data_IF_620164232594
#
_entry.id   IF_620164232594
#
_cell.length_a   1.000
_cell.length_b   1.000
_cell.length_c   1.000
_cell.angle_alpha   90.00
_cell.angle_beta   90.00
_cell.angle_gamma   90.00
#
_symmetry.space_group_name_H-M   'P 1'
#
loop_
_entity.id
_entity.type
_entity.pdbx_description
1 polymer ?
#
# COMPACT_ATOMS: atom_id res chain seq x y z
N UNK A 1 -1.17 -42.71 -12.56
CA UNK A 1 -1.39 -42.31 -11.05
C UNK A 1 -2.73 -43.05 -10.56
N UNK A 2 -1.83 -43.77 -8.95
CA UNK A 2 -3.46 -44.42 -8.41
C UNK A 2 -4.33 -43.59 -7.67
N UNK A 3 -5.41 -43.48 -7.60
CA UNK A 3 -6.00 -42.72 -6.61
C UNK A 3 -6.17 -43.34 -5.37
N UNK A 4 -5.56 -43.02 -4.23
CA UNK A 4 -5.74 -43.54 -2.58
C UNK A 4 -6.40 -42.53 -1.98
N UNK A 5 -7.93 -43.61 -2.14
CA UNK A 5 -8.97 -43.20 -1.52
C UNK A 5 -8.78 -43.38 -0.05
N UNK A 6 -9.00 -41.99 0.87
CA UNK A 6 -8.72 -41.91 2.50
C UNK A 6 -10.14 -41.95 2.96
N UNK A 7 -10.41 -43.05 4.09
CA UNK A 7 -11.94 -43.37 4.48
C UNK A 7 -11.62 -42.69 5.86
N UNK A 8 -12.31 -41.86 6.61
CA UNK A 8 -12.78 -41.26 7.62
C UNK A 8 -13.44 -41.93 8.20
N UNK A 9 -13.38 -42.46 10.02
CA UNK A 9 -14.50 -42.49 10.89
C UNK A 9 -14.40 -41.68 11.74
N UNK A 10 -16.15 -41.06 11.94
CA UNK A 10 -16.68 -40.33 12.73
C UNK A 10 -18.11 -40.37 13.74
N UNK A 11 -17.75 -40.45 14.82
CA UNK A 11 -19.08 -40.78 15.46
C UNK A 11 -20.08 -39.72 15.98
N UNK A 12 -21.11 -40.04 16.03
CA UNK A 12 -22.16 -38.83 16.15
C UNK A 12 -22.77 -38.78 17.84
N UNK A 13 -22.88 -37.52 17.83
CA UNK A 13 -23.84 -37.57 19.49
C UNK A 13 -24.87 -39.04 19.87
N UNK A 14 -25.21 -39.81 19.03
CA UNK A 14 -25.65 -41.09 19.29
C UNK A 14 -25.15 -42.17 19.74
N UNK A 15 -23.63 -42.13 19.18
CA UNK A 15 -22.89 -43.62 19.03
C UNK A 15 -22.68 -43.95 17.92
N UNK A 16 -23.70 -43.47 16.27
CA UNK A 16 -23.83 -43.99 15.63
C UNK A 16 -22.31 -44.12 14.82
N UNK A 17 -21.37 -44.72 14.07
CA UNK A 17 -20.47 -44.81 13.49
C UNK A 17 -20.96 -44.29 12.05
N UNK A 18 -20.12 -43.05 11.60
CA UNK A 18 -20.60 -42.92 9.88
C UNK A 18 -19.17 -42.71 9.41
N UNK A 19 -19.11 -43.52 8.74
CA UNK A 19 -17.95 -44.00 7.58
C UNK A 19 -18.15 -42.90 6.50
N UNK A 20 -17.55 -42.00 6.19
CA UNK A 20 -17.18 -41.15 5.22
C UNK A 20 -16.02 -41.31 3.60
N UNK A 21 -15.92 -42.11 2.97
CA UNK A 21 -14.81 -42.02 1.82
C UNK A 21 -14.53 -40.89 1.01
N UNK A 22 -13.38 -40.59 1.37
CA UNK A 22 -13.05 -39.58 0.41
C UNK A 22 -12.12 -39.60 -1.06
N UNK A 23 -12.79 -39.75 -2.28
CA UNK A 23 -11.80 -39.46 -3.22
C UNK A 23 -11.06 -38.94 -3.90
N UNK A 24 -11.60 -37.65 -3.30
CA UNK A 24 -10.94 -36.01 -4.27
C UNK A 24 -10.13 -35.41 -2.99
N UNK A 25 -8.54 -35.31 -3.24
CA UNK A 25 -7.78 -34.65 -2.13
C UNK A 25 -7.97 -32.85 -2.42
N UNK A 26 -9.37 -32.96 -2.74
CA UNK A 26 -9.70 -31.06 -2.76
C UNK A 26 -10.79 -31.53 -1.41
N UNK A 27 -11.21 -32.97 -1.21
CA UNK A 27 -12.05 -32.50 0.02
C UNK A 27 -11.63 -32.98 1.28
N UNK A 28 -10.28 -33.20 1.55
CA UNK A 28 -9.55 -33.40 2.04
C UNK A 28 -9.04 -31.89 2.82
N UNK A 29 -8.63 -31.12 2.29
CA UNK A 29 -8.26 -29.54 3.01
C UNK A 29 -8.98 -29.14 3.25
N UNK A 30 -9.39 -29.13 4.96
CA UNK A 30 -10.06 -28.22 5.83
C UNK A 30 -9.56 -26.82 5.66
N UNK A 31 -10.24 -26.04 5.47
CA UNK A 31 -10.08 -24.84 4.97
C UNK A 31 -10.39 -23.83 6.30
N UNK A 32 -8.52 -23.48 6.67
CA UNK A 32 -8.27 -22.86 7.57
C UNK A 32 -8.22 -21.60 7.13
N UNK A 33 -9.22 -20.33 7.34
CA UNK A 33 -8.61 -19.10 6.67
C UNK A 33 -7.27 -19.08 7.70
N UNK A 34 -6.23 -19.03 6.92
CA UNK A 34 -4.99 -18.50 7.29
C UNK A 34 -4.54 -17.33 7.19
N UNK A 35 -5.78 -16.35 7.50
CA UNK A 35 -5.35 -15.08 7.57
C UNK A 35 -5.15 -15.23 9.82
N UNK A 36 -3.62 -14.71 9.61
CA UNK A 36 -2.78 -14.48 10.74
C UNK A 36 -3.13 -13.49 11.50
N UNK A 37 -4.54 -12.77 11.40
CA UNK A 37 -5.10 -11.60 11.55
C UNK A 37 -4.61 -11.24 13.56
N UNK A 38 -4.63 -12.23 13.65
CA UNK A 38 -4.25 -12.27 15.27
C UNK A 38 -2.68 -11.72 15.49
N UNK A 39 -1.68 -12.92 15.14
CA UNK A 39 -0.68 -12.33 15.06
C UNK A 39 -0.26 -10.80 14.17
N UNK A 40 -1.01 -10.57 13.36
CA UNK A 40 -0.41 -9.32 12.51
C UNK A 40 -1.06 -8.08 13.58
N UNK A 41 -2.22 -8.30 14.50
CA UNK A 41 -2.93 -7.33 15.18
C UNK A 41 -2.12 -7.08 16.48
N UNK A 42 -1.12 -8.27 17.21
CA UNK A 42 -0.02 -7.99 18.11
C UNK A 42 1.21 -7.83 17.23
N UNK A 43 1.34 -7.50 16.09
CA UNK A 43 2.72 -7.18 15.82
C UNK A 43 2.52 -5.69 15.15
N UNK A 44 1.15 -5.29 14.97
CA UNK A 44 0.63 -3.95 14.82
C UNK A 44 1.17 -2.99 15.74
N UNK A 45 0.74 -3.05 17.16
CA UNK A 45 0.76 -2.94 18.36
C UNK A 45 2.27 -2.08 18.51
N UNK A 46 3.36 -2.52 17.92
CA UNK A 46 4.62 -2.49 17.84
C UNK A 46 5.46 -1.44 17.19
N UNK A 47 4.36 -0.58 16.01
CA UNK A 47 4.71 0.13 14.62
C UNK A 47 5.24 0.92 15.18
N UNK A 48 4.77 1.62 16.53
CA UNK A 48 5.03 3.03 16.77
C UNK A 48 6.31 2.53 17.44
N UNK A 49 7.14 2.11 17.55
CA UNK A 49 8.43 1.50 18.20
C UNK A 49 9.29 2.22 16.19
N UNK A 50 9.04 1.75 15.42
CA UNK A 50 9.68 1.96 14.20
C UNK A 50 9.53 3.37 13.80
N UNK A 51 8.83 4.46 14.12
CA UNK A 51 8.80 5.86 13.95
C UNK A 51 10.10 6.49 14.56
N UNK A 52 10.87 5.97 15.57
CA UNK A 52 11.81 6.18 16.18
C UNK A 52 13.03 6.46 14.75
N UNK A 53 13.00 5.96 14.06
CA UNK A 53 14.05 5.22 13.07
C UNK A 53 13.52 5.35 11.49
N UNK A 54 13.69 6.39 11.20
CA UNK A 54 12.92 6.65 10.05
C UNK A 54 14.28 6.84 8.55
N UNK A 55 14.46 6.43 7.86
CA UNK A 55 15.33 6.53 6.70
C UNK A 55 14.66 7.09 5.77
N UNK A 56 15.20 7.81 4.86
CA UNK A 56 15.27 8.94 3.45
C UNK A 56 16.01 8.31 2.75
N UNK A 57 15.67 7.75 1.35
CA UNK A 57 16.48 7.48 0.52
C UNK A 57 17.22 8.70 0.01
N UNK A 58 18.59 8.73 -0.38
CA UNK A 58 19.31 9.83 -1.06
C UNK A 58 19.86 9.10 -1.81
N UNK A 59 19.00 8.83 -3.44
CA UNK A 59 19.44 9.28 -4.85
C UNK A 59 20.22 10.84 -5.54
N UNK A 60 20.77 10.23 -6.65
CA UNK A 60 21.59 11.65 -6.93
C UNK A 60 19.93 12.80 -7.29
N UNK A 61 20.04 13.91 -6.52
CA UNK A 61 18.93 15.25 -6.65
C UNK A 61 18.96 15.65 -8.08
N UNK A 62 18.49 15.25 -8.85
CA UNK A 62 18.08 16.16 -10.03
C UNK A 62 17.74 17.36 -9.76
N UNK A 63 18.67 18.55 -10.49
CA UNK A 63 18.36 20.14 -10.00
C UNK A 63 17.28 20.61 -10.78
N UNK A 64 16.49 19.82 -11.78
CA UNK A 64 15.57 20.17 -12.11
C UNK A 64 14.20 20.05 -11.58
N UNK A 65 14.43 19.17 -10.17
CA UNK A 65 12.54 18.16 -10.10
C UNK A 65 11.84 19.39 -8.67
N UNK A 66 11.18 18.84 -8.62
CA UNK A 66 10.26 19.47 -7.02
C UNK A 66 11.34 18.69 -5.89
N UNK A 67 11.42 19.68 -5.08
CA UNK A 67 11.63 18.90 -3.35
C UNK A 67 10.56 18.81 -2.83
N UNK A 68 10.07 17.44 -2.16
CA UNK A 68 8.82 17.73 -1.58
C UNK A 68 8.94 17.32 -0.16
N UNK A 69 8.65 18.20 0.97
CA UNK A 69 8.71 18.17 2.67
C UNK A 69 7.13 17.42 3.40
N UNK A 70 7.72 16.36 3.66
CA UNK A 70 6.67 15.12 4.42
C UNK A 70 6.85 15.94 5.78
N UNK A 71 5.60 16.28 6.56
CA UNK A 71 6.00 16.41 8.20
C UNK A 71 5.50 14.85 8.85
N UNK A 72 6.83 14.79 9.77
CA UNK A 72 7.35 13.79 10.16
C UNK A 72 5.53 13.97 11.27
N UNK A 73 4.89 14.90 12.10
CA UNK A 73 3.67 14.20 13.07
C UNK A 73 3.00 13.44 12.02
N UNK A 74 2.53 13.48 10.75
CA UNK A 74 1.57 13.06 9.67
C UNK A 74 2.18 11.39 9.50
N UNK A 75 3.66 11.49 8.86
CA UNK A 75 4.27 10.57 8.61
C UNK A 75 3.77 9.30 10.15
N UNK A 76 4.70 9.90 11.18
CA UNK A 76 4.71 8.76 12.16
C UNK A 76 3.42 8.46 12.21
N UNK A 77 1.96 8.79 12.35
CA UNK A 77 0.54 8.28 12.56
C UNK A 77 0.32 7.79 11.41
N UNK A 78 0.51 7.67 9.90
CA UNK A 78 0.14 7.03 9.04
C UNK A 78 1.31 5.43 9.22
N UNK A 79 2.16 5.53 9.96
CA UNK A 79 2.88 4.53 10.25
C UNK A 79 2.00 3.37 10.76
N UNK A 80 1.72 4.09 11.92
CA UNK A 80 0.89 3.34 13.71
C UNK A 80 -0.37 3.03 13.47
N UNK A 81 -1.23 3.43 12.21
CA UNK A 81 -2.16 3.17 11.53
C UNK A 81 -2.40 1.88 10.37
N UNK A 82 -1.27 1.71 10.28
CA UNK A 82 -1.05 0.76 8.98
C UNK A 82 -0.60 -1.05 9.60
N UNK A 83 -0.21 -1.77 8.54
CA UNK A 83 -0.29 -2.92 9.31
C UNK A 83 1.21 -3.23 8.41
N UNK A 84 1.92 -4.85 8.61
CA UNK A 84 3.01 -5.03 8.44
C UNK A 84 3.08 -6.05 7.14
N UNK A 85 1.51 -6.00 6.74
CA UNK A 85 1.62 -7.04 5.50
C UNK A 85 0.77 -6.80 4.51
N UNK A 86 -0.61 -6.08 4.50
CA UNK A 86 -1.51 -5.51 3.91
C UNK A 86 -0.76 -4.35 3.81
N UNK A 87 -0.78 -3.78 2.23
CA UNK A 87 -0.49 -2.36 2.31
C UNK A 87 -1.94 -1.24 2.28
N UNK A 88 -1.41 -0.20 3.32
CA UNK A 88 -2.68 1.12 2.87
C UNK A 88 -1.84 2.36 2.17
N UNK A 89 -2.66 2.65 1.95
CA UNK A 89 -2.22 4.60 1.23
C UNK A 89 -2.82 5.29 1.54
N UNK A 90 -2.56 7.00 0.84
CA UNK A 90 -3.32 8.09 1.47
C UNK A 90 -2.57 8.76 0.29
N UNK A 91 -3.78 9.75 -0.60
CA UNK A 91 -3.41 10.32 -1.00
C UNK A 91 -3.06 11.93 -0.69
N UNK A 92 -1.83 12.66 -1.16
CA UNK A 92 -1.08 13.82 -0.62
C UNK A 92 -1.88 14.97 -1.59
N UNK A 93 -1.92 16.04 -0.62
CA UNK A 93 -2.32 17.34 -0.44
C UNK A 93 -1.40 18.48 0.37
N UNK A 94 -1.05 19.57 -0.84
CA UNK A 94 0.09 20.17 -0.40
C UNK A 94 -0.66 21.35 -1.11
N UNK A 95 0.80 22.85 -0.82
CA UNK A 95 1.07 23.67 -1.77
C UNK A 95 2.71 24.22 -1.73
N UNK A 96 3.02 24.72 -2.69
CA UNK A 96 4.55 25.17 -2.63
C UNK A 96 4.36 26.64 -1.44
N UNK A 97 5.35 26.59 -0.61
CA UNK A 97 5.65 28.16 -0.25
C UNK A 97 5.75 29.39 -1.18
N UNK A 98 5.74 30.78 -0.56
CA UNK A 98 5.48 31.55 -1.16
C UNK A 98 6.92 32.04 -1.89
N UNK A 99 7.76 31.90 -1.00
CA UNK A 99 9.28 32.30 -1.47
C UNK A 99 10.00 30.95 -2.15
N UNK A 100 9.43 30.27 -2.45
CA UNK A 100 10.34 28.70 -3.03
C UNK A 100 8.93 27.82 -3.93
N UNK A 101 8.89 28.47 -4.95
CA UNK A 101 7.93 27.42 -5.77
C UNK A 101 8.33 25.86 -5.91
N UNK A 102 9.79 25.42 -6.00
CA UNK A 102 10.10 24.55 -6.56
C UNK A 102 9.85 23.67 -5.00
N UNK A 103 9.63 23.69 -4.20
CA UNK A 103 8.84 22.35 -2.82
C UNK A 103 8.11 22.84 -2.86
N UNK A 104 7.79 21.47 -2.11
CA UNK A 104 6.15 21.48 -2.02
C UNK A 104 5.92 20.56 -0.92
N UNK A 105 5.10 21.58 -0.05
CA UNK A 105 5.30 21.04 1.27
C UNK A 105 3.46 20.29 1.14
N UNK A 106 3.74 18.66 2.08
CA UNK A 106 2.31 18.05 1.97
C UNK A 106 2.00 18.82 3.11
N UNK A 107 1.04 18.60 3.12
CA UNK A 107 -0.11 19.60 4.50
C UNK A 107 -0.81 18.35 4.69
N UNK A 108 -1.71 17.51 3.92
CA UNK A 108 -2.66 16.70 4.75
C UNK A 108 -2.12 15.46 3.71
N UNK A 109 -2.80 14.53 4.23
CA UNK A 109 -2.93 13.14 3.87
C UNK A 109 -4.54 12.24 4.00
N UNK A 110 -5.09 11.84 2.72
CA UNK A 110 -6.37 11.97 3.01
C UNK A 110 -6.38 10.13 2.85
N UNK A 111 -7.13 9.44 3.73
CA UNK A 111 -7.63 8.03 3.74
C UNK A 111 -8.99 7.82 3.11
N UNK A 112 -8.83 7.62 1.73
CA UNK A 112 -9.70 6.82 1.30
C UNK A 112 -10.54 5.41 1.87
N UNK A 113 -11.59 5.09 1.85
CA UNK A 113 -12.19 3.71 1.84
C UNK A 113 -11.20 2.66 1.04
N UNK A 114 -10.48 1.91 1.80
CA UNK A 114 -9.31 0.78 0.58
C UNK A 114 -9.45 -0.25 1.35
N UNK A 115 -8.45 -1.33 0.64
CA UNK A 115 -7.91 -2.71 1.00
C UNK A 115 -7.13 -2.89 0.39
N UNK A 116 -6.21 -3.45 1.01
CA UNK A 116 -4.70 -4.02 0.91
C UNK A 116 -4.70 -5.44 0.34
N UNK A 117 -3.24 -5.60 -0.27
CA UNK A 117 -2.72 -6.86 -0.16
C UNK A 117 -1.10 -6.92 0.31
N UNK A 118 -0.25 -7.60 -0.18
CA UNK A 118 0.97 -7.42 0.24
C UNK A 118 1.63 -6.98 -0.68
N UNK A 119 1.34 -6.85 -1.98
CA UNK A 119 1.87 -6.29 -3.28
C UNK A 119 1.31 -5.08 -3.87
N UNK A 120 -0.13 -4.61 -3.36
CA UNK A 120 -1.09 -3.28 -3.69
C UNK A 120 -1.92 -3.24 -2.78
N UNK A 121 -2.59 -1.82 -3.39
CA UNK A 121 -3.63 -1.23 -2.72
C UNK A 121 -4.62 -1.07 -3.41
N UNK A 122 -6.06 -1.38 -2.97
CA UNK A 122 -7.49 -1.20 -3.99
C UNK A 122 -7.96 0.30 -3.06
N UNK A 123 -8.15 1.33 -4.21
CA UNK A 123 -8.34 2.35 -3.86
C UNK A 123 -9.56 2.53 -4.87
N UNK A 124 -10.75 4.01 -4.26
CA UNK A 124 -11.91 3.77 -5.63
C UNK A 124 -11.37 4.81 -6.25
N UNK A 125 -12.05 4.87 -7.61
CA UNK A 125 -11.63 5.54 -8.56
C UNK A 125 -11.96 7.51 -8.17
N UNK A 126 -12.80 7.30 -7.25
CA UNK A 126 -13.43 8.76 -7.33
C UNK A 126 -12.09 9.37 -6.33
N UNK A 127 -11.84 10.70 -6.58
CA UNK A 127 -10.23 11.03 -5.52
C UNK A 127 -11.19 11.67 -4.44
N UNK A 128 -11.06 12.45 -3.67
CA UNK A 128 -11.08 13.07 -2.21
C UNK A 128 -11.43 14.45 -2.71
N UNK A 129 -12.85 14.63 -2.21
CA UNK A 129 -14.00 16.21 -2.35
C UNK A 129 -13.42 16.55 -1.27
N UNK A 130 -13.33 17.68 -0.74
CA UNK A 130 -13.75 18.53 0.60
C UNK A 130 -13.56 20.38 0.79
N UNK A 131 -13.99 20.67 1.37
CA UNK A 131 -13.83 22.30 1.46
C UNK A 131 -12.38 22.31 1.41
N UNK A 132 -12.42 21.56 2.60
CA UNK A 132 -10.52 22.15 3.15
C UNK A 132 -9.32 21.92 2.18
N UNK A 133 -9.28 20.55 0.65
CA UNK A 133 -8.82 20.46 0.01
C UNK A 133 -8.58 22.02 -0.93
N UNK A 134 -9.41 22.52 -1.17
CA UNK A 134 -9.39 23.47 -2.23
C UNK A 134 -8.66 24.46 -2.63
N UNK A 135 -8.35 24.81 -1.62
CA UNK A 135 -6.68 26.03 -1.53
C UNK A 135 -5.24 24.95 -1.61
N UNK A 136 -5.37 23.46 -1.90
CA UNK A 136 -4.31 22.24 -1.89
C UNK A 136 -4.16 22.11 -3.25
N UNK A 137 -3.28 21.51 -3.93
CA UNK A 137 -2.88 20.78 -5.09
C UNK A 137 -3.16 19.12 -4.71
N UNK A 138 -3.29 18.70 -5.65
CA UNK A 138 -2.68 17.04 -5.14
C UNK A 138 -1.20 16.93 -5.58
N UNK A 139 -0.59 16.14 -4.53
CA UNK A 139 1.09 16.06 -4.96
C UNK A 139 1.08 14.18 -5.29
N UNK A 140 0.31 13.99 -5.57
CA UNK A 140 0.41 11.95 -5.63
C UNK A 140 -0.40 11.10 -4.02
N UNK A 141 0.11 10.01 -4.36
CA UNK A 141 -0.33 9.47 -2.71
C UNK A 141 1.12 8.56 -2.19
N UNK A 142 1.33 8.05 -1.20
CA UNK A 142 1.98 7.32 -0.64
C UNK A 142 1.43 6.18 -0.19
N UNK A 143 2.20 4.86 0.10
CA UNK A 143 1.68 3.69 0.76
C UNK A 143 2.54 2.96 1.29
N UNK A 144 2.12 2.32 2.29
CA UNK A 144 2.90 1.09 3.04
C UNK A 144 3.51 -0.03 1.94
N UNK A 145 5.09 -0.39 2.03
CA UNK A 145 5.53 -1.73 1.90
C UNK A 145 5.51 -2.56 2.60
N UNK A 146 5.67 -3.95 2.31
CA UNK A 146 6.26 -4.98 3.38
C UNK A 146 7.79 -4.80 3.30
N UNK A 147 7.63 -5.12 2.27
CA UNK A 147 9.61 -5.27 1.79
C UNK A 147 10.13 -3.90 1.01
N UNK A 148 11.32 -3.69 1.63
CA UNK A 148 11.90 -2.88 0.64
C UNK A 148 12.48 -3.45 -0.44
N UNK A 149 11.94 -2.39 -1.75
CA UNK A 149 12.21 -2.89 -3.20
C UNK A 149 13.34 -1.92 -3.45
N UNK A 150 14.46 -1.82 -4.43
CA UNK A 150 15.30 -1.04 -5.23
C UNK A 150 14.31 -0.21 -6.26
N UNK A 151 13.38 -0.17 -6.67
CA UNK A 151 12.41 0.26 -7.94
C UNK A 151 11.03 0.26 -7.34
N UNK A 152 10.20 0.99 -8.19
CA UNK A 152 9.11 1.64 -7.81
C UNK A 152 8.27 -0.05 -8.47
N UNK A 153 7.36 -0.75 -8.05
CA UNK A 153 6.71 -1.40 -8.47
C UNK A 153 6.15 -1.28 -9.80
N UNK A 154 5.78 -2.25 -10.12
CA UNK A 154 5.07 -2.04 -11.98
C UNK A 154 3.56 -1.81 -11.26
N UNK A 155 2.87 -2.65 -10.01
CA UNK A 155 1.47 -2.54 -9.67
C UNK A 155 1.56 -0.66 -9.41
N UNK A 156 2.43 -0.05 -8.90
CA UNK A 156 2.23 1.31 -8.40
C UNK A 156 2.59 2.08 -9.68
N UNK A 157 3.06 1.37 -10.57
CA UNK A 157 3.46 2.78 -11.81
C UNK A 157 1.99 2.88 -12.43
N UNK A 158 1.50 1.38 -12.40
CA UNK A 158 0.16 1.14 -13.01
C UNK A 158 -1.05 2.03 -12.44
N UNK A 159 -0.79 2.14 -11.18
CA UNK A 159 -1.98 2.68 -10.28
C UNK A 159 -1.15 4.19 -10.42
N UNK A 160 -0.35 4.57 -10.74
CA UNK A 160 -0.28 6.53 -10.43
C UNK A 160 -0.71 6.36 -12.36
N UNK A 161 0.09 6.08 -12.96
CA UNK A 161 -0.39 6.55 -14.19
C UNK A 161 -2.22 6.08 -14.50
N UNK A 162 -2.75 5.55 -14.42
CA UNK A 162 -4.25 4.94 -14.29
C UNK A 162 -5.64 6.38 -13.47
N UNK A 163 -4.63 6.74 -12.28
CA UNK A 163 -5.23 7.59 -11.54
C UNK A 163 -4.73 9.01 -12.23
N UNK A 164 -3.70 9.66 -13.11
CA UNK A 164 -2.88 10.22 -13.66
C UNK A 164 -4.20 10.52 -15.13
N UNK A 165 -4.68 9.22 -15.60
CA UNK A 165 -5.16 9.36 -16.77
C UNK A 165 -6.75 9.42 -16.96
N UNK A 166 -7.10 9.41 -15.54
CA UNK A 166 -8.68 9.68 -15.45
C UNK A 166 -9.18 11.22 -14.64
N UNK A 167 -7.82 11.67 -14.21
CA UNK A 167 -7.67 12.89 -13.28
C UNK A 167 -6.99 13.91 -13.91
N UNK A 168 -7.79 14.59 -14.54
CA UNK A 168 -6.49 15.98 -15.24
C UNK A 168 -6.27 16.70 -14.43
N UNK A 169 -6.53 16.66 -12.93
CA UNK A 169 -6.10 17.55 -11.49
C UNK A 169 -4.45 16.92 -10.60
N UNK A 170 -4.49 15.43 -11.60
CA UNK A 170 -2.31 15.40 -11.70
C UNK A 170 -1.86 15.54 -12.62
N UNK A 171 -0.63 16.55 -12.31
CA UNK A 171 0.16 16.66 -12.81
C UNK A 171 1.43 16.06 -13.03
N UNK A 172 1.93 15.57 -13.83
CA UNK A 172 3.05 14.29 -14.30
C UNK A 172 4.43 14.97 -13.66
N UNK A 173 4.33 15.68 -13.74
CA UNK A 173 5.62 16.19 -13.26
C UNK A 173 5.41 17.02 -11.76
N UNK A 174 4.38 17.03 -10.94
CA UNK A 174 4.12 17.18 -9.51
C UNK A 174 3.51 16.21 -8.27
N UNK A 175 3.43 15.24 -9.32
CA UNK A 175 2.57 14.01 -8.53
C UNK A 175 3.64 12.90 -8.41
N UNK A 176 3.60 12.57 -6.94
CA UNK A 176 5.14 11.65 -6.96
C UNK A 176 4.46 9.87 -6.02
N UNK A 177 4.55 8.73 -6.17
CA UNK A 177 4.67 8.00 -5.27
C UNK A 177 5.43 7.50 -4.39
N UNK A 178 5.04 7.79 -2.91
CA UNK A 178 5.62 8.02 -2.26
C UNK A 178 5.59 6.31 -0.56
N UNK A 179 6.98 5.46 -1.35
CA UNK A 179 6.56 3.89 -0.68
C UNK A 179 7.33 3.75 0.80
N UNK A 180 6.47 4.12 1.31
CA UNK A 180 7.31 3.36 3.38
C UNK A 180 7.36 2.28 3.48
N UNK A 181 8.80 1.62 3.40
CA UNK A 181 8.83 0.37 3.66
C UNK A 181 9.03 -0.14 5.20
N UNK A 182 8.70 -1.21 5.20
CA UNK A 182 9.21 -1.67 6.65
C UNK A 182 10.28 -2.62 6.36
N UNK A 183 11.39 -2.55 6.88
CA UNK A 183 12.55 -2.32 7.29
C UNK A 183 12.83 -2.97 8.60
N UNK A 184 13.78 -3.72 9.34
CA UNK A 184 13.91 -4.09 10.72
C UNK A 184 14.11 -2.86 11.72
N UNK A 185 13.19 -3.10 12.30
CA UNK A 185 12.91 -1.81 13.44
C UNK A 185 13.02 -0.64 13.10
N UNK A 186 12.57 -0.38 12.08
CA UNK A 186 12.83 0.83 11.32
C UNK A 186 11.41 0.99 10.04
N UNK A 187 11.78 2.07 9.41
CA UNK A 187 11.06 2.56 8.33
C UNK A 187 11.86 3.23 6.91
N UNK A 188 11.97 2.78 5.91
CA UNK A 188 12.58 3.63 4.69
C UNK A 188 11.92 4.19 4.17
N UNK A 189 11.91 5.23 3.68
CA UNK A 189 10.85 6.27 2.48
C UNK A 189 11.58 6.37 1.24
N UNK A 190 10.88 6.31 0.24
CA UNK A 190 11.50 6.69 -1.15
C UNK A 190 10.27 7.48 -1.89
N UNK A 191 10.63 8.46 -2.93
CA UNK A 191 9.79 9.43 -3.08
C UNK A 191 10.09 9.01 -4.83
N UNK A 192 9.36 8.48 -5.67
CA UNK A 192 8.99 8.33 -7.07
C UNK A 192 8.43 9.17 -7.79
N UNK A 193 9.08 9.60 -9.02
CA UNK A 193 8.13 10.75 -10.05
C UNK A 193 7.84 9.51 -11.60
N UNK A 194 6.65 9.43 -11.77
CA UNK A 194 6.87 8.51 -13.51
C UNK A 194 7.72 9.50 -14.27
N UNK A 195 8.27 8.69 -15.34
CA UNK A 195 8.68 9.46 -16.86
C UNK A 195 7.09 9.23 -17.39
N UNK A 196 7.63 9.88 -18.40
CA UNK A 196 6.33 9.83 -19.99
C UNK A 196 6.30 8.55 -20.30
N UNK A 197 7.37 7.95 -19.82
CA UNK A 197 7.75 6.57 -20.93
C UNK A 197 6.73 5.24 -19.67
N UNK A 198 6.56 5.71 -18.28
CA UNK A 198 6.31 4.72 -17.34
C UNK A 198 4.87 5.23 -17.30
N UNK A 199 4.53 6.22 -17.79
CA UNK A 199 2.90 7.21 -17.74
C UNK A 199 2.31 5.88 -18.83
N UNK A 200 2.85 6.04 -20.00
CA UNK A 200 2.42 5.32 -21.06
C UNK A 200 2.04 4.08 -20.65
N UNK A 201 3.74 3.31 -20.85
CA UNK A 201 3.00 1.68 -20.42
C UNK A 201 2.21 1.92 -19.11
N UNK A 202 1.93 2.41 -18.19
CA UNK A 202 1.32 2.07 -16.79
C UNK A 202 -0.21 1.88 -17.25
N UNK A 203 -0.15 2.93 -17.75
CA UNK A 203 -1.95 3.67 -18.80
C UNK A 203 -2.57 2.21 -19.39
N UNK A 204 -1.79 1.53 -20.33
CA UNK A 204 -1.91 0.42 -21.14
C UNK A 204 -2.09 -0.95 -20.60
N UNK A 205 -1.03 -0.74 -19.50
CA UNK A 205 -0.71 -1.78 -18.74
C UNK A 205 -2.64 -2.37 -17.68
N UNK A 206 -3.03 -3.31 -18.32
CA UNK A 206 -4.54 -4.27 -17.62
C UNK A 206 -4.05 -4.95 -17.08
#
# INVERSE_FOLDING_TARGET
>A
SQLTATTTRTVNKHGDEIITSTTSNYESNTFNSKTEWRVRAISATNLHLRTNHIYVSSDDIKEAGYTYILPKNILKKFIVISDLRAQIAGYLYGVSPSDNPQVKEIRCIVMPPQWGTHQTVHLPSALPQHEYLKDMEPLGWMHTQPNELPQLSPQDITTHAKVMSEHSSWDGEKTVVITCSFTPGSCSLTAYKLTPSGFEWGRQNT
#
